data_IF_844981151644
#
_entry.id   IF_844981151644
#
_cell.length_a   1.000
_cell.length_b   1.000
_cell.length_c   1.000
_cell.angle_alpha   90.00
_cell.angle_beta   90.00
_cell.angle_gamma   90.00
#
_symmetry.space_group_name_H-M   'P 1'
#
loop_
_entity.id
_entity.type
_entity.pdbx_description
1 polymer ?
#
# COMPACT_ATOMS: atom_id res chain seq x y z
N UNK A 1 51.90 0.73 -11.66
CA UNK A 1 50.79 1.06 -11.69
C UNK A 1 50.93 2.88 -11.08
N UNK A 2 50.05 3.42 -12.14
CA UNK A 2 49.76 4.73 -12.06
C UNK A 2 48.86 5.16 -11.05
N UNK A 3 49.16 6.12 -9.90
CA UNK A 3 48.51 6.94 -9.44
C UNK A 3 47.44 7.57 -9.91
N UNK A 4 46.24 7.63 -9.71
CA UNK A 4 44.76 8.31 -9.99
C UNK A 4 45.24 9.76 -9.70
N UNK A 5 45.13 10.86 -10.86
CA UNK A 5 45.68 11.89 -10.79
C UNK A 5 43.97 12.41 -10.19
N UNK A 6 44.75 13.37 -8.80
CA UNK A 6 43.63 13.83 -7.91
C UNK A 6 43.32 15.18 -8.91
N UNK A 7 41.92 15.39 -8.40
CA UNK A 7 41.95 16.99 -9.25
C UNK A 7 41.06 17.47 -8.10
N UNK A 8 41.55 18.72 -6.92
CA UNK A 8 40.63 18.91 -6.38
C UNK A 8 39.90 20.64 -6.33
N UNK A 9 39.82 21.46 -6.95
CA UNK A 9 39.84 22.44 -7.85
C UNK A 9 38.86 23.44 -6.86
N UNK A 10 37.93 22.48 -6.78
CA UNK A 10 36.73 23.29 -5.77
C UNK A 10 36.65 23.29 -4.59
N UNK A 11 37.43 22.44 -3.57
CA UNK A 11 38.15 22.19 -2.32
C UNK A 11 39.01 23.43 -2.26
N UNK A 12 40.26 23.21 -3.06
CA UNK A 12 40.96 24.54 -2.95
C UNK A 12 40.48 26.03 -2.92
N UNK A 13 39.23 26.59 -4.06
CA UNK A 13 38.76 27.65 -3.57
C UNK A 13 38.00 27.84 -2.61
N UNK A 14 37.31 26.83 -2.32
CA UNK A 14 36.43 26.90 -0.52
C UNK A 14 37.49 27.38 0.82
N UNK A 15 38.46 26.43 0.29
CA UNK A 15 39.43 26.86 1.47
C UNK A 15 40.15 28.17 1.55
N UNK A 16 40.55 28.76 0.10
CA UNK A 16 40.98 30.15 -0.31
C UNK A 16 39.99 31.15 0.22
N UNK A 17 38.67 30.86 0.31
CA UNK A 17 38.16 32.16 0.49
C UNK A 17 37.80 31.75 1.59
N UNK A 18 37.83 30.55 2.64
CA UNK A 18 37.55 30.27 4.02
C UNK A 18 38.97 31.17 4.37
N UNK A 19 39.80 30.98 4.09
CA UNK A 19 40.87 31.62 4.81
C UNK A 19 41.46 33.20 3.97
N UNK A 20 40.20 33.68 3.56
CA UNK A 20 39.88 35.26 2.88
C UNK A 20 41.18 35.87 1.91
N UNK A 21 41.98 34.35 1.54
CA UNK A 21 43.11 34.85 0.53
C UNK A 21 43.10 35.14 -0.69
N UNK A 22 43.35 35.95 -1.32
CA UNK A 22 43.35 36.28 -3.20
C UNK A 22 44.46 34.77 -3.43
N UNK A 23 44.30 34.50 -4.94
CA UNK A 23 44.91 33.55 -5.54
C UNK A 23 46.65 33.98 -5.43
N UNK A 24 46.73 34.94 -5.81
CA UNK A 24 47.95 35.72 -5.27
C UNK A 24 48.76 34.86 -4.36
N UNK A 25 47.93 35.32 -2.79
CA UNK A 25 48.43 35.15 -1.22
C UNK A 25 48.55 33.70 -1.44
N UNK A 26 47.55 32.62 -1.81
CA UNK A 26 47.63 31.60 -1.70
C UNK A 26 48.78 30.39 -2.56
N UNK A 27 48.56 31.15 -3.53
CA UNK A 27 49.81 30.35 -4.44
C UNK A 27 51.36 30.70 -3.77
N UNK A 28 51.80 31.65 -2.60
CA UNK A 28 52.95 32.37 -2.17
C UNK A 28 53.09 31.14 -1.18
N UNK A 29 51.46 31.29 -0.59
CA UNK A 29 51.60 30.15 1.08
C UNK A 29 52.27 28.83 0.76
N UNK A 30 51.90 28.02 -0.73
CA UNK A 30 51.69 27.41 -1.07
C UNK A 30 52.90 26.38 -1.81
N UNK A 31 54.27 27.73 -2.18
CA UNK A 31 55.35 27.88 -2.84
C UNK A 31 55.30 27.33 -4.28
N UNK A 32 53.96 27.70 -4.52
CA UNK A 32 53.74 27.80 -6.39
C UNK A 32 53.30 28.67 -7.26
N UNK A 33 53.21 28.97 -8.34
CA UNK A 33 52.80 30.00 -8.79
C UNK A 33 51.21 30.70 -9.33
N UNK A 34 51.31 31.50 -9.50
CA UNK A 34 49.50 31.82 -9.33
C UNK A 34 49.06 31.39 -11.01
N UNK A 35 49.52 31.06 -11.88
CA UNK A 35 49.04 30.62 -12.75
C UNK A 35 48.52 29.35 -12.38
N UNK A 36 49.94 28.58 -11.84
CA UNK A 36 49.25 27.16 -11.31
C UNK A 36 48.21 26.85 -10.52
N UNK A 37 48.17 27.55 -9.78
CA UNK A 37 47.31 27.34 -8.74
C UNK A 37 45.48 27.71 -9.43
N UNK A 38 45.93 28.60 -10.24
CA UNK A 38 44.39 29.01 -11.05
C UNK A 38 44.28 27.74 -11.84
N UNK A 39 45.45 27.00 -13.11
CA UNK A 39 45.29 26.11 -13.34
C UNK A 39 44.35 24.46 -12.51
N UNK A 40 45.03 24.58 -11.17
CA UNK A 40 44.43 22.80 -10.39
C UNK A 40 43.29 23.48 -9.93
N UNK A 41 42.96 25.23 -9.63
CA UNK A 41 41.10 25.51 -9.43
C UNK A 41 40.48 25.30 -10.12
N UNK A 42 40.74 25.47 -11.55
CA UNK A 42 39.66 24.85 -12.59
C UNK A 42 40.14 23.76 -13.10
N UNK A 43 40.06 23.08 -12.86
CA UNK A 43 40.52 21.27 -12.42
C UNK A 43 41.23 20.74 -13.99
N UNK A 44 42.19 22.44 -14.25
CA UNK A 44 42.76 22.13 -15.76
C UNK A 44 44.30 21.02 -15.76
N UNK A 45 44.71 21.22 -14.42
CA UNK A 45 45.63 20.21 -13.99
C UNK A 45 45.63 19.56 -12.61
N UNK A 46 45.97 18.14 -12.32
CA UNK A 46 45.90 17.34 -11.23
C UNK A 46 46.51 18.20 -10.05
N UNK A 47 46.21 18.14 -8.82
CA UNK A 47 47.04 18.87 -8.16
C UNK A 47 48.07 17.62 -7.80
N UNK A 48 49.54 18.26 -7.29
CA UNK A 48 50.65 17.34 -6.86
C UNK A 48 51.32 16.62 -5.73
N UNK A 49 51.55 15.46 -5.26
CA UNK A 49 51.49 15.06 -3.99
C UNK A 49 52.07 16.32 -3.48
N UNK A 50 52.77 17.03 -3.71
CA UNK A 50 53.78 17.97 -3.18
C UNK A 50 53.12 19.29 -3.04
N UNK A 51 51.92 19.64 -3.41
CA UNK A 51 50.40 20.36 -3.32
C UNK A 51 50.06 20.14 -2.21
N UNK A 52 49.12 19.16 -1.91
CA UNK A 52 48.68 18.29 -1.10
C UNK A 52 49.31 17.95 0.49
N UNK A 53 50.62 17.85 0.40
CA UNK A 53 51.76 18.16 1.26
C UNK A 53 51.19 19.46 2.04
N UNK A 54 51.87 20.69 1.48
CA UNK A 54 52.00 21.84 1.73
C UNK A 54 50.37 22.39 2.18
N UNK A 55 49.14 21.56 1.79
CA UNK A 55 47.80 21.92 1.82
C UNK A 55 47.60 21.56 3.54
N UNK A 56 48.15 20.66 3.75
CA UNK A 56 47.90 19.98 4.75
C UNK A 56 48.98 20.45 5.84
N UNK A 57 50.42 20.93 5.86
CA UNK A 57 51.20 21.78 6.58
C UNK A 57 50.78 23.54 6.87
N UNK A 58 50.21 24.07 6.08
CA UNK A 58 49.89 25.20 6.20
C UNK A 58 48.57 25.56 6.09
N UNK A 59 47.62 24.68 6.73
CA UNK A 59 45.99 24.99 6.65
C UNK A 59 45.10 24.06 7.27
N UNK A 60 46.33 23.03 7.80
CA UNK A 60 45.40 21.79 8.08
C UNK A 60 44.30 21.42 7.49
N UNK A 61 44.37 20.83 6.46
CA UNK A 61 43.43 20.53 5.18
C UNK A 61 43.96 19.28 5.42
N UNK A 62 42.32 18.51 5.85
CA UNK A 62 42.38 16.39 5.59
C UNK A 62 42.12 16.11 4.47
N UNK A 63 43.49 15.70 3.76
CA UNK A 63 43.47 15.17 2.66
C UNK A 63 42.21 14.07 2.14
N UNK A 64 41.27 13.90 3.03
CA UNK A 64 40.16 13.00 2.23
C UNK A 64 39.50 14.28 1.92
N UNK A 65 39.27 15.10 2.34
CA UNK A 65 38.36 16.34 1.80
C UNK A 65 38.71 16.87 0.51
N UNK A 66 39.77 16.27 0.12
CA UNK A 66 40.14 16.68 -1.68
C UNK A 66 39.45 15.90 -2.38
N UNK A 67 38.46 14.55 -1.64
CA UNK A 67 38.27 13.43 -2.37
C UNK A 67 36.33 13.77 -2.38
N UNK A 68 36.08 14.79 -2.51
CA UNK A 68 34.69 15.23 -2.16
C UNK A 68 33.71 15.05 -3.99
N UNK A 69 34.03 14.07 -4.35
CA UNK A 69 33.79 13.83 -5.34
C UNK A 69 32.52 12.68 -5.94
N UNK A 70 33.02 11.94 -4.86
CA UNK A 70 32.32 10.56 -4.84
C UNK A 70 30.51 10.72 -4.90
N UNK A 71 30.25 11.47 -4.00
CA UNK A 71 28.81 12.10 -3.89
C UNK A 71 27.90 11.55 -5.46
N UNK A 72 28.76 12.25 -6.55
CA UNK A 72 27.61 12.60 -7.66
C UNK A 72 28.11 11.66 -8.78
N UNK A 73 29.33 10.42 -8.30
CA UNK A 73 29.95 9.37 -9.30
C UNK A 73 30.77 10.04 -10.14
N UNK A 74 30.98 10.77 -10.42
CA UNK A 74 31.76 12.13 -11.13
C UNK A 74 30.72 11.86 -12.56
N UNK A 75 31.49 12.81 -13.60
CA UNK A 75 31.20 12.56 -15.32
C UNK A 75 29.78 12.02 -15.65
N UNK A 76 30.12 10.36 -15.63
CA UNK A 76 29.58 9.61 -15.88
C UNK A 76 28.16 9.40 -14.98
N UNK A 77 28.38 9.29 -13.86
CA UNK A 77 27.20 9.95 -12.45
C UNK A 77 26.15 10.78 -12.96
N UNK A 78 26.68 11.89 -13.02
CA UNK A 78 25.53 13.30 -13.91
C UNK A 78 24.99 12.81 -15.06
N UNK A 79 25.37 12.51 -16.07
CA UNK A 79 25.45 12.33 -17.49
C UNK A 79 23.87 10.98 -17.19
N UNK A 80 24.59 10.05 -15.89
CA UNK A 80 23.44 8.60 -15.70
C UNK A 80 21.88 10.06 -15.78
N UNK A 81 21.67 10.82 -14.36
CA UNK A 81 21.00 11.73 -13.87
C UNK A 81 20.32 12.34 -14.95
N UNK A 82 21.10 13.19 -15.81
CA UNK A 82 20.75 14.14 -16.80
C UNK A 82 19.90 13.12 -17.88
N UNK A 83 20.35 12.09 -18.40
CA UNK A 83 19.97 11.05 -19.34
C UNK A 83 18.65 10.63 -18.91
N UNK A 84 17.75 11.21 -17.98
CA UNK A 84 16.52 10.58 -17.58
C UNK A 84 15.59 10.89 -18.21
N UNK A 85 14.22 10.28 -18.86
CA UNK A 85 12.72 10.76 -19.56
C UNK A 85 12.54 11.90 -19.64
N UNK A 86 12.60 12.22 -18.45
CA UNK A 86 11.73 13.63 -18.04
C UNK A 86 12.63 14.75 -18.69
N UNK A 87 13.96 14.45 -18.88
CA UNK A 87 14.46 15.27 -19.59
C UNK A 87 15.11 15.31 -21.12
N UNK A 88 14.20 14.46 -22.16
CA UNK A 88 14.73 13.75 -23.19
C UNK A 88 14.22 15.10 -24.03
N UNK A 89 13.49 16.48 -23.96
CA UNK A 89 13.22 17.21 -24.89
C UNK A 89 14.71 18.64 -24.17
N UNK A 90 15.27 18.41 -23.11
CA UNK A 90 16.84 19.51 -23.13
C UNK A 90 17.33 19.03 -23.97
N UNK A 91 17.74 18.10 -24.33
CA UNK A 91 18.90 17.33 -25.40
C UNK A 91 20.28 17.38 -24.86
N UNK A 92 20.24 17.40 -23.73
CA UNK A 92 21.45 17.66 -22.91
C UNK A 92 23.05 16.49 -23.39
N UNK A 93 24.10 17.14 -23.57
CA UNK A 93 25.24 16.40 -24.08
C UNK A 93 26.35 15.92 -23.25
N UNK A 94 26.85 15.25 -23.28
CA UNK A 94 28.02 15.05 -22.56
C UNK A 94 29.32 15.72 -22.18
N UNK A 95 29.33 16.87 -23.88
CA UNK A 95 29.77 17.81 -23.35
C UNK A 95 29.41 19.26 -22.36
N UNK A 96 28.17 19.49 -22.11
CA UNK A 96 27.13 20.40 -21.05
C UNK A 96 27.24 19.56 -19.69
N UNK A 97 27.35 18.36 -19.51
CA UNK A 97 27.26 17.55 -18.21
C UNK A 97 29.05 17.77 -17.73
N UNK A 98 29.56 17.85 -18.63
CA UNK A 98 31.07 18.15 -18.40
C UNK A 98 31.39 19.45 -17.77
N UNK A 99 30.94 20.17 -18.51
CA UNK A 99 30.99 22.33 -18.18
C UNK A 99 30.30 22.36 -17.04
N UNK A 100 29.03 21.58 -16.84
CA UNK A 100 28.09 21.73 -15.91
C UNK A 100 28.75 21.62 -14.30
N UNK A 101 29.35 20.37 -14.19
CA UNK A 101 30.25 19.84 -13.24
C UNK A 101 31.49 21.06 -13.36
N UNK A 102 32.28 21.63 -14.38
CA UNK A 102 33.39 21.86 -13.64
C UNK A 102 33.30 23.47 -13.35
N UNK A 103 31.85 24.24 -14.13
CA UNK A 103 31.73 25.63 -13.52
C UNK A 103 30.58 25.41 -12.46
N UNK A 104 29.99 24.58 -12.00
CA UNK A 104 29.43 24.91 -10.72
C UNK A 104 29.26 23.03 -10.05
N UNK A 105 30.17 22.60 -9.30
CA UNK A 105 30.36 21.43 -8.68
C UNK A 105 29.32 20.82 -7.96
N UNK A 106 29.29 22.04 -6.52
CA UNK A 106 28.38 22.20 -5.61
C UNK A 106 27.00 22.24 -6.35
N UNK A 107 26.42 22.79 -7.16
CA UNK A 107 24.79 23.35 -7.74
C UNK A 107 24.81 21.22 -8.36
N UNK A 108 26.14 20.94 -9.17
CA UNK A 108 25.94 19.32 -9.49
C UNK A 108 25.81 18.62 -8.55
N UNK A 109 26.58 18.82 -7.47
CA UNK A 109 26.32 17.94 -5.84
C UNK A 109 24.72 18.17 -5.36
N UNK A 110 24.50 19.12 -5.44
CA UNK A 110 23.15 19.56 -4.85
C UNK A 110 22.18 18.91 -5.60
N UNK A 111 22.17 19.32 -6.86
CA UNK A 111 21.15 18.63 -8.17
C UNK A 111 21.44 17.06 -7.86
N UNK A 112 22.28 16.60 -7.96
CA UNK A 112 22.70 15.48 -8.09
C UNK A 112 22.20 14.24 -6.51
N UNK A 113 22.34 14.95 -5.12
CA UNK A 113 21.72 14.48 -4.23
C UNK A 113 20.16 15.00 -4.41
N UNK A 114 19.67 16.21 -4.56
CA UNK A 114 17.97 16.42 -4.81
C UNK A 114 17.20 15.10 -5.66
N UNK A 115 18.33 14.75 -7.17
CA UNK A 115 17.58 13.84 -7.91
C UNK A 115 17.67 12.81 -7.30
N UNK A 116 18.44 12.50 -6.60
CA UNK A 116 18.48 10.91 -5.75
C UNK A 116 18.14 10.95 -4.30
N UNK A 117 17.17 11.57 -3.76
CA UNK A 117 16.73 12.17 -2.61
C UNK A 117 15.16 11.99 -3.57
N UNK A 118 15.24 13.07 -4.55
CA UNK A 118 14.07 12.76 -5.29
C UNK A 118 13.67 11.61 -6.35
N UNK A 119 14.65 10.93 -6.07
CA UNK A 119 14.85 9.18 -7.10
C UNK A 119 14.24 8.22 -5.53
N UNK A 120 14.37 8.73 -4.66
CA UNK A 120 13.87 8.00 -3.06
C UNK A 120 12.61 9.09 -2.05
N UNK A 121 12.23 10.00 -3.06
CA UNK A 121 11.04 10.49 -2.53
C UNK A 121 10.04 10.62 -3.80
N UNK A 122 10.66 9.94 -4.99
CA UNK A 122 9.64 9.44 -6.15
C UNK A 122 9.77 7.58 -6.26
N UNK A 123 10.56 7.23 -5.36
CA UNK A 123 9.94 6.44 -5.14
C UNK A 123 8.94 6.87 -3.60
N UNK A 124 7.41 6.95 -4.42
CA UNK A 124 6.53 7.37 -3.86
C UNK A 124 7.18 6.29 -2.45
N UNK A 125 6.56 7.72 -1.30
CA UNK A 125 6.46 6.69 -0.10
C UNK A 125 5.35 6.37 -0.19
N UNK A 126 5.02 4.79 -0.83
CA UNK A 126 3.88 4.49 -1.21
C UNK A 126 2.92 4.57 0.14
N UNK A 127 1.72 5.14 0.12
CA UNK A 127 0.99 4.95 1.20
C UNK A 127 0.93 3.97 2.23
N UNK A 128 0.50 4.13 3.50
CA UNK A 128 1.13 3.16 4.44
C UNK A 128 -0.29 1.90 3.77
N UNK A 129 -1.13 2.08 3.27
CA UNK A 129 -2.21 1.07 3.23
C UNK A 129 -1.80 0.67 1.92
N UNK A 130 -1.33 1.12 1.22
CA UNK A 130 -0.47 0.27 -0.26
C UNK A 130 -0.02 -0.78 -0.39
N UNK A 131 1.10 -0.69 0.98
CA UNK A 131 1.83 -1.50 1.26
C UNK A 131 1.28 -2.87 1.92
N UNK A 132 0.37 -2.42 3.16
CA UNK A 132 -0.52 -3.27 3.46
C UNK A 132 -1.42 -4.15 2.10
N UNK A 133 -1.85 -3.55 1.41
CA UNK A 133 -2.85 -3.96 -0.04
C UNK A 133 -2.04 -4.68 -0.92
N UNK A 134 -0.75 -4.24 -1.25
CA UNK A 134 0.35 -5.23 -1.67
C UNK A 134 0.20 -6.43 -1.53
N UNK A 135 0.65 -6.49 0.24
CA UNK A 135 1.20 -7.90 0.78
C UNK A 135 -0.20 -8.70 0.90
N UNK A 136 -1.82 -8.21 0.65
CA UNK A 136 -2.84 -9.37 1.25
C UNK A 136 -2.82 -9.92 -0.68
N UNK A 137 -2.89 -8.74 -1.69
CA UNK A 137 -2.38 -9.15 -3.35
C UNK A 137 -1.68 -9.92 -3.72
N UNK A 138 -0.50 -10.19 -2.89
CA UNK A 138 0.84 -11.21 -3.28
C UNK A 138 0.43 -12.50 -3.12
N UNK A 139 -0.09 -12.50 -1.62
CA UNK A 139 -1.28 -14.22 -1.82
C UNK A 139 -2.71 -14.25 -2.23
N UNK A 140 -2.88 -13.51 -3.17
CA UNK A 140 -4.28 -13.41 -3.90
C UNK A 140 -5.59 -13.37 -2.68
N UNK A 141 -5.17 -12.67 -1.71
CA UNK A 141 -6.31 -12.65 -0.60
C UNK A 141 -6.34 -13.95 -0.03
N UNK A 142 -5.73 -15.05 -0.54
CA UNK A 142 -5.85 -16.67 0.24
C UNK A 142 -4.40 -17.10 1.00
N UNK A 143 -4.85 -17.28 1.99
CA UNK A 143 -3.73 -17.88 3.25
C UNK A 143 -4.07 -19.36 3.51
N UNK A 144 -3.29 -20.11 2.63
CA UNK A 144 -4.22 -21.97 2.84
C UNK A 144 -3.80 -22.07 4.23
N UNK A 145 -2.70 -22.28 5.04
CA UNK A 145 -2.45 -22.57 6.23
C UNK A 145 -3.13 -21.93 7.24
N UNK A 146 -3.82 -20.89 6.96
CA UNK A 146 -5.01 -20.06 7.89
C UNK A 146 -6.19 -20.55 7.79
N UNK A 147 -6.14 -20.83 6.86
CA UNK A 147 -7.84 -21.70 6.63
C UNK A 147 -7.98 -22.71 7.02
N UNK A 148 -6.98 -23.49 6.62
CA UNK A 148 -6.49 -25.28 7.15
C UNK A 148 -6.67 -25.40 8.53
N UNK A 149 -6.13 -24.33 9.08
CA UNK A 149 -6.25 -24.22 10.74
C UNK A 149 -7.24 -23.75 11.62
N UNK A 150 -7.86 -23.12 10.30
CA UNK A 150 -9.12 -22.19 11.21
C UNK A 150 -10.35 -23.52 11.21
N UNK A 151 -10.45 -23.84 9.58
CA UNK A 151 -11.36 -24.93 9.31
C UNK A 151 -11.08 -26.34 10.63
N UNK A 152 -9.84 -26.60 10.56
CA UNK A 152 -9.60 -27.67 11.64
C UNK A 152 -10.46 -27.49 12.83
N UNK A 153 -10.02 -26.08 13.51
CA UNK A 153 -10.47 -25.35 14.71
C UNK A 153 -11.99 -25.82 14.59
N UNK A 154 -12.31 -25.34 13.92
CA UNK A 154 -13.73 -25.24 13.54
C UNK A 154 -14.41 -26.74 13.09
N UNK A 155 -14.00 -27.83 13.25
CA UNK A 155 -14.71 -29.10 13.02
C UNK A 155 -14.14 -29.57 14.51
N UNK A 156 -12.89 -29.00 15.72
CA UNK A 156 -12.84 -29.58 16.79
C UNK A 156 -14.03 -29.36 17.56
N UNK A 157 -14.01 -27.92 17.37
CA UNK A 157 -15.18 -27.47 18.12
C UNK A 157 -16.41 -27.96 17.77
N UNK A 158 -16.18 -28.38 17.00
CA UNK A 158 -17.99 -29.11 16.23
C UNK A 158 -18.51 -27.73 15.99
N UNK A 159 -18.18 -27.17 15.78
CA UNK A 159 -19.55 -25.49 15.41
C UNK A 159 -20.47 -25.79 14.43
N UNK A 160 -21.58 -26.05 15.19
CA UNK A 160 -22.82 -26.19 14.52
C UNK A 160 -23.77 -24.51 14.50
N UNK A 161 -25.01 -25.08 13.87
CA UNK A 161 -25.51 -23.35 13.45
C UNK A 161 -26.35 -22.96 14.12
N UNK A 162 -25.25 -22.20 15.19
CA UNK A 162 -26.37 -21.44 16.75
C UNK A 162 -25.14 -20.89 17.15
N UNK A 163 -24.19 -21.49 17.75
CA UNK A 163 -23.57 -21.33 19.08
C UNK A 163 -22.41 -21.16 18.68
N UNK A 164 -21.77 -20.32 17.72
CA UNK A 164 -20.18 -20.22 17.87
C UNK A 164 -19.27 -19.21 18.67
N UNK A 165 -20.19 -18.57 19.22
CA UNK A 165 -20.11 -17.71 20.58
C UNK A 165 -19.64 -17.97 21.73
N UNK A 166 -20.64 -19.24 22.25
CA UNK A 166 -20.35 -20.39 23.31
C UNK A 166 -19.47 -21.26 23.20
N UNK A 167 -19.29 -21.48 22.00
CA UNK A 167 -17.99 -23.09 21.48
C UNK A 167 -16.85 -21.88 22.08
N UNK A 168 -16.59 -20.60 21.07
CA UNK A 168 -15.20 -20.30 21.17
C UNK A 168 -15.20 -19.73 22.88
N UNK A 169 -16.06 -19.19 23.34
CA UNK A 169 -15.93 -19.18 24.97
C UNK A 169 -15.30 -20.02 25.56
N UNK A 170 -15.94 -21.47 25.51
CA UNK A 170 -15.53 -22.46 26.07
C UNK A 170 -13.73 -23.31 25.59
N UNK A 171 -14.03 -22.98 24.38
CA UNK A 171 -12.46 -23.10 24.28
C UNK A 171 -11.40 -22.23 24.37
N UNK A 172 -11.65 -20.93 24.83
CA UNK A 172 -10.74 -20.07 25.50
C UNK A 172 -10.64 -20.49 27.35
N UNK A 173 -11.81 -21.52 27.72
CA UNK A 173 -11.74 -21.60 29.18
C UNK A 173 -11.22 -23.03 28.89
N UNK A 174 -11.25 -23.51 28.38
CA UNK A 174 -10.29 -25.07 28.52
C UNK A 174 -9.13 -25.40 28.01
N UNK A 175 -8.67 -24.33 26.86
CA UNK A 175 -7.65 -24.47 26.25
C UNK A 175 -6.22 -23.46 27.26
N UNK A 176 -7.01 -22.34 27.09
CA UNK A 176 -6.09 -21.17 28.15
C UNK A 176 -6.53 -20.94 29.37
N UNK A 177 -7.44 -21.55 29.73
CA UNK A 177 -8.28 -20.71 31.63
C UNK A 177 -7.96 -19.43 31.20
N UNK A 178 -8.97 -18.65 30.21
CA UNK A 178 -9.16 -17.32 30.06
C UNK A 178 -11.01 -17.02 30.18
N UNK A 179 -11.42 -16.39 31.03
CA UNK A 179 -12.79 -16.30 30.84
C UNK A 179 -12.91 -14.80 30.34
N UNK A 180 -14.29 -15.20 29.51
CA UNK A 180 -14.69 -13.83 29.13
C UNK A 180 -15.75 -12.80 29.69
N UNK A 181 -15.42 -11.87 30.10
CA UNK A 181 -16.33 -11.05 30.56
C UNK A 181 -16.24 -9.72 29.71
N UNK A 182 -17.68 -9.05 29.97
CA UNK A 182 -18.29 -7.73 29.45
C UNK A 182 -18.20 -7.00 30.38
N UNK A 183 -17.36 -5.51 29.78
CA UNK A 183 -17.03 -4.47 30.28
C UNK A 183 -18.07 -3.56 29.34
N UNK A 184 -18.60 -2.39 30.86
CA UNK A 184 -19.03 -1.17 29.95
C UNK A 184 -18.14 0.23 29.27
N UNK A 185 -18.94 0.39 28.05
CA UNK A 185 -18.04 1.48 26.99
C UNK A 185 -16.82 2.39 28.08
N UNK A 186 -17.19 3.04 29.65
CA UNK A 186 -16.31 3.72 29.96
C UNK A 186 -15.00 2.98 30.55
N UNK A 187 -14.81 1.71 30.45
CA UNK A 187 -13.78 1.23 31.54
C UNK A 187 -13.23 0.51 29.75
N UNK A 188 -13.62 0.58 28.63
CA UNK A 188 -12.71 0.11 27.68
C UNK A 188 -13.02 1.52 26.51
N UNK A 189 -12.35 2.75 26.61
CA UNK A 189 -13.01 3.79 25.68
C UNK A 189 -12.46 3.59 23.91
N UNK A 190 -11.25 2.86 23.70
CA UNK A 190 -10.38 3.24 22.36
C UNK A 190 -10.33 1.73 22.68
N UNK A 191 -10.85 0.24 22.94
CA UNK A 191 -10.67 -0.93 22.57
C UNK A 191 -11.66 -1.11 22.58
N UNK A 192 -11.87 -2.54 21.49
CA UNK A 192 -13.45 -3.38 22.09
C UNK A 192 -12.87 -4.44 22.19
N UNK A 193 -11.64 -4.61 22.28
CA UNK A 193 -11.21 -6.32 23.71
C UNK A 193 -9.83 -5.92 23.81
N UNK A 194 -9.53 -6.49 24.98
CA UNK A 194 -8.25 -6.03 26.19
C UNK A 194 -8.08 -7.87 26.62
N UNK A 195 -7.04 -8.34 26.58
CA UNK A 195 -6.67 -9.33 27.27
C UNK A 195 -5.61 -9.02 28.51
N UNK A 196 -6.46 -9.72 29.28
CA UNK A 196 -5.76 -9.49 31.02
C UNK A 196 -5.41 -10.62 31.60
N UNK A 197 -4.03 -11.01 31.33
CA UNK A 197 -3.41 -12.34 32.25
C UNK A 197 -3.69 -11.94 33.43
N UNK A 198 -3.39 -11.05 34.72
CA UNK A 198 -3.41 -11.36 35.88
C UNK A 198 -4.89 -11.58 36.40
N UNK A 199 -5.95 -11.64 35.94
CA UNK A 199 -7.20 -11.69 35.98
C UNK A 199 -7.80 -13.02 35.15
N UNK A 200 -6.68 -13.44 34.46
CA UNK A 200 -6.98 -14.60 33.24
C UNK A 200 -8.38 -14.02 32.74
N UNK A 201 -8.41 -12.94 32.05
CA UNK A 201 -9.56 -12.61 31.17
C UNK A 201 -9.42 -11.68 30.01
N UNK A 202 -10.23 -12.20 28.97
CA UNK A 202 -10.94 -11.37 27.36
C UNK A 202 -11.84 -10.69 27.49
N UNK A 203 -11.46 -9.44 27.87
CA UNK A 203 -12.65 -8.65 28.57
C UNK A 203 -12.69 -8.24 27.00
N UNK A 204 -14.34 -7.51 26.89
CA UNK A 204 -15.32 -7.40 25.89
C UNK A 204 -15.49 -6.16 25.79
N UNK A 205 -15.84 -5.13 25.05
CA UNK A 205 -16.85 -4.12 24.77
C UNK A 205 -18.46 -4.21 25.01
N UNK A 206 -18.75 -3.96 26.17
CA UNK A 206 -20.59 -4.54 26.03
C UNK A 206 -21.47 -3.96 24.57
N UNK A 207 -21.06 -2.88 23.65
CA UNK A 207 -21.46 -2.45 22.99
C UNK A 207 -21.33 -3.10 21.84
N UNK A 208 -20.58 -4.13 21.65
CA UNK A 208 -19.96 -4.90 20.59
C UNK A 208 -21.77 -5.95 20.10
N UNK A 209 -22.11 -6.00 19.21
CA UNK A 209 -22.61 -7.07 18.45
C UNK A 209 -22.33 -8.09 18.74
N UNK A 210 -23.48 -9.21 18.82
CA UNK A 210 -22.87 -10.79 18.89
C UNK A 210 -21.99 -11.24 17.94
N UNK A 211 -22.44 -10.62 16.65
CA UNK A 211 -21.55 -10.99 15.67
C UNK A 211 -20.16 -10.34 15.67
N UNK A 212 -20.06 -9.23 16.17
CA UNK A 212 -18.90 -8.54 16.37
C UNK A 212 -17.74 -9.35 17.74
N UNK A 213 -18.49 -9.69 18.72
CA UNK A 213 -18.29 -10.30 19.54
C UNK A 213 -17.40 -11.74 18.93
N UNK A 214 -18.26 -12.43 18.41
CA UNK A 214 -17.70 -13.50 18.16
C UNK A 214 -16.04 -13.94 17.06
N UNK A 215 -16.42 -12.38 16.44
CA UNK A 215 -15.10 -12.23 15.69
C UNK A 215 -13.86 -11.64 16.81
N UNK A 216 -14.26 -11.14 17.60
CA UNK A 216 -13.33 -10.65 18.58
C UNK A 216 -12.37 -11.60 19.67
N UNK A 217 -13.58 -12.49 19.50
CA UNK A 217 -13.34 -13.76 20.41
C UNK A 217 -12.24 -14.83 19.29
N UNK A 218 -12.46 -14.91 18.04
CA UNK A 218 -11.76 -15.78 17.68
C UNK A 218 -10.55 -15.43 16.87
N UNK A 219 -10.27 -13.69 16.85
CA UNK A 219 -9.50 -13.15 17.04
C UNK A 219 -8.35 -13.58 18.07
N UNK A 220 -8.98 -13.67 19.10
CA UNK A 220 -8.33 -14.01 20.48
C UNK A 220 -7.77 -15.19 20.47
N UNK A 221 -8.35 -16.00 19.96
CA UNK A 221 -7.70 -17.39 19.59
C UNK A 221 -6.30 -17.52 18.87
N UNK A 222 -6.69 -16.63 17.55
CA UNK A 222 -5.55 -16.61 16.63
C UNK A 222 -4.02 -15.97 17.24
N UNK A 223 -4.90 -14.72 18.30
CA UNK A 223 -3.44 -14.28 19.16
C UNK A 223 -2.36 -15.16 19.78
N UNK A 224 -3.47 -15.83 20.37
CA UNK A 224 -2.74 -16.80 21.72
C UNK A 224 -2.03 -18.14 20.79
N UNK A 225 -2.71 -18.72 19.72
CA UNK A 225 -2.52 -20.26 18.97
C UNK A 225 -2.00 -19.86 17.47
N UNK A 226 -1.61 -18.99 17.04
CA UNK A 226 -1.47 -18.98 15.09
C UNK A 226 -0.45 -17.59 15.65
N UNK A 227 0.35 -17.43 16.22
CA UNK A 227 1.24 -16.57 16.40
C UNK A 227 2.47 -16.06 15.40
N UNK A 228 2.99 -17.23 15.66
CA UNK A 228 4.05 -17.69 15.06
C UNK A 228 3.81 -18.29 13.39
N UNK A 229 2.81 -19.13 12.76
CA UNK A 229 2.05 -19.00 11.64
C UNK A 229 1.99 -17.70 11.34
N UNK A 230 1.10 -16.99 11.77
CA UNK A 230 1.11 -15.19 11.66
C UNK A 230 2.19 -14.63 10.99
N UNK A 231 3.27 -14.69 12.32
CA UNK A 231 4.77 -14.16 11.89
C UNK A 231 5.67 -14.42 10.55
N UNK A 232 5.03 -15.80 10.20
CA UNK A 232 6.04 -16.56 9.28
C UNK A 232 5.28 -15.72 7.98
N UNK A 233 3.97 -16.17 8.06
CA UNK A 233 4.00 -15.20 6.92
C UNK A 233 3.70 -13.64 6.55
N UNK A 234 3.78 -13.11 7.79
CA UNK A 234 4.22 -11.47 7.81
C UNK A 234 5.82 -11.33 6.86
N UNK A 235 6.54 -12.12 6.92
CA UNK A 235 7.99 -12.14 7.47
C UNK A 235 8.22 -12.56 6.13
N UNK A 236 6.91 -12.85 4.99
CA UNK A 236 7.34 -13.33 3.47
C UNK A 236 6.89 -12.14 2.58
N UNK A 237 6.84 -10.92 3.43
CA UNK A 237 6.02 -9.90 3.01
C UNK A 237 7.25 -8.54 3.74
N UNK A 238 7.81 -7.71 2.52
CA UNK A 238 8.56 -6.85 3.33
C UNK A 238 7.68 -5.32 3.30
N UNK A 239 8.22 -4.95 3.86
CA UNK A 239 7.29 -3.73 4.55
C UNK A 239 8.53 -2.15 4.88
N UNK A 240 8.27 -1.68 4.14
CA UNK A 240 9.23 0.14 4.08
C UNK A 240 8.43 0.76 5.37
N UNK A 241 7.34 1.07 5.97
CA UNK A 241 6.50 1.54 6.69
C UNK A 241 6.34 0.92 7.87
N UNK A 242 6.80 2.02 9.32
CA UNK A 242 6.73 1.94 10.30
C UNK A 242 5.18 1.51 10.59
N UNK A 243 4.61 0.49 11.27
CA UNK A 243 3.25 -0.41 11.15
C UNK A 243 2.26 -1.02 10.46
N UNK A 244 3.04 -1.22 9.18
CA UNK A 244 2.36 -1.83 8.01
C UNK A 244 3.10 -3.06 8.47
N UNK A 245 3.91 -3.73 8.76
CA UNK A 245 3.63 -5.06 9.66
C UNK A 245 2.84 -5.38 10.49
N UNK A 246 2.30 -4.92 11.30
CA UNK A 246 1.28 -4.93 12.29
C UNK A 246 -0.03 -4.63 12.08
N UNK A 247 -0.12 -3.50 11.02
CA UNK A 247 -1.67 -3.66 10.50
C UNK A 247 -2.07 -5.04 9.25
N UNK A 248 -0.46 -5.76 8.38
CA UNK A 248 -1.03 -6.97 8.32
C UNK A 248 -1.03 -8.25 8.89
N UNK A 249 -0.51 -7.99 10.02
CA UNK A 249 -0.51 -9.35 11.37
C UNK A 249 -2.23 -9.06 11.76
N UNK A 250 -2.76 -7.98 11.73
CA UNK A 250 -3.87 -7.50 12.46
C UNK A 250 -5.17 -7.61 11.26
N UNK A 251 -4.70 -7.52 9.81
CA UNK A 251 -5.71 -8.41 9.22
C UNK A 251 -5.67 -10.02 8.86
N UNK A 252 -4.14 -10.61 9.21
CA UNK A 252 -3.97 -11.77 8.85
C UNK A 252 -4.88 -12.56 10.49
N UNK A 253 -5.41 -12.02 11.56
CA UNK A 253 -5.68 -12.38 12.51
C UNK A 253 -7.19 -12.35 12.62
N UNK A 254 -7.64 -11.36 11.60
CA UNK A 254 -9.34 -10.89 11.63
C UNK A 254 -9.70 -11.74 10.44
N UNK A 255 -8.58 -12.25 9.03
CA UNK A 255 -8.76 -13.42 8.54
C UNK A 255 -8.96 -14.79 9.03
N UNK A 256 -7.95 -15.34 10.04
CA UNK A 256 -8.35 -16.40 10.43
C UNK A 256 -9.95 -16.74 11.49
N UNK A 257 -10.11 -15.28 12.08
CA UNK A 257 -11.07 -15.06 13.30
C UNK A 257 -12.46 -15.41 11.34
N UNK A 258 -12.52 -14.68 10.49
CA UNK A 258 -13.68 -14.85 9.80
C UNK A 258 -13.60 -16.58 9.11
N UNK A 259 -12.07 -16.94 9.04
CA UNK A 259 -12.14 -18.37 8.20
C UNK A 259 -12.37 -19.51 9.60
N UNK A 260 -12.69 -19.08 10.82
CA UNK A 260 -13.27 -20.11 11.58
C UNK A 260 -14.59 -19.71 11.72
N UNK A 261 -15.14 -19.26 11.49
CA UNK A 261 -16.43 -18.25 11.65
C UNK A 261 -17.19 -18.69 11.04
N UNK A 262 -16.61 -18.82 9.59
CA UNK A 262 -17.22 -19.38 8.17
C UNK A 262 -15.56 -20.37 7.77
N UNK A 263 -16.02 -21.65 7.99
CA UNK A 263 -15.13 -22.75 7.59
C UNK A 263 -15.43 -22.56 5.75
N UNK A 264 -13.99 -23.31 5.57
CA UNK A 264 -14.02 -22.82 4.02
C UNK A 264 -15.40 -23.34 2.83
N UNK A 265 -15.23 -25.01 3.57
CA UNK A 265 -15.86 -25.94 2.25
C UNK A 265 -17.66 -25.94 2.60
N UNK A 266 -17.84 -25.18 4.42
CA UNK A 266 -19.14 -24.91 4.80
C UNK A 266 -19.65 -23.81 4.20
N UNK A 267 -19.21 -22.93 4.11
CA UNK A 267 -19.21 -21.20 3.46
C UNK A 267 -19.25 -21.29 1.97
N UNK A 268 -18.52 -22.29 1.05
CA UNK A 268 -18.54 -22.56 -0.11
C UNK A 268 -19.85 -23.05 -0.41
N UNK A 269 -20.36 -23.94 0.17
CA UNK A 269 -21.47 -24.59 -0.19
C UNK A 269 -23.03 -23.62 0.40
N UNK A 270 -22.42 -23.02 0.98
CA UNK A 270 -23.26 -22.35 1.41
C UNK A 270 -23.94 -21.30 0.49
N UNK A 271 -22.71 -20.44 -0.22
CA UNK A 271 -22.79 -19.89 -1.05
C UNK A 271 -23.61 -20.02 -2.12
N UNK A 272 -23.33 -20.93 -2.51
CA UNK A 272 -23.73 -22.22 -3.88
C UNK A 272 -25.14 -22.46 -4.05
N UNK A 273 -25.35 -22.53 -2.56
CA UNK A 273 -26.83 -23.13 -2.25
C UNK A 273 -28.28 -21.79 -1.94
N UNK A 274 -27.46 -20.66 -2.03
CA UNK A 274 -28.02 -19.37 -1.28
C UNK A 274 -27.93 -18.25 -2.97
N UNK A 275 -26.95 -18.45 -3.67
CA UNK A 275 -26.82 -17.88 -5.06
C UNK A 275 -26.21 -16.69 -4.17
N UNK A 276 -25.00 -16.79 -3.20
CA UNK A 276 -24.51 -16.02 -2.41
C UNK A 276 -24.77 -14.83 -2.22
N UNK A 277 -26.58 -14.85 -1.52
CA UNK A 277 -26.63 -13.89 -0.49
C UNK A 277 -26.57 -13.28 0.61
N UNK A 278 -26.29 -12.19 0.79
CA UNK A 278 -25.07 -11.68 1.79
C UNK A 278 -25.95 -11.78 3.42
N UNK A 279 -27.07 -11.46 3.31
CA UNK A 279 -27.96 -11.18 4.05
C UNK A 279 -27.95 -12.93 4.67
N UNK A 280 -28.49 -13.72 4.27
CA UNK A 280 -29.01 -15.15 4.43
C UNK A 280 -27.76 -16.06 4.70
N UNK A 281 -25.97 -15.68 4.23
CA UNK A 281 -25.22 -16.35 5.13
C UNK A 281 -25.22 -15.53 5.99
N UNK A 282 -24.90 -14.16 6.60
CA UNK A 282 -24.68 -13.52 7.56
C UNK A 282 -25.07 -14.16 8.24
N UNK A 283 -26.24 -14.10 8.42
CA UNK A 283 -27.53 -14.84 9.53
C UNK A 283 -26.87 -15.88 9.68
N UNK A 284 -26.51 -17.44 8.80
CA UNK A 284 -26.63 -18.52 8.97
C UNK A 284 -25.19 -18.25 9.27
N UNK A 285 -24.09 -17.62 9.55
CA UNK A 285 -22.85 -17.73 10.13
C UNK A 285 -22.47 -16.99 11.33
N UNK A 286 -23.57 -16.51 11.81
CA UNK A 286 -23.57 -15.75 13.35
C UNK A 286 -22.66 -14.28 12.85
N UNK A 287 -22.50 -13.68 11.85
CA UNK A 287 -21.95 -12.65 11.80
C UNK A 287 -22.69 -11.18 10.49
N UNK A 288 -21.88 -10.30 9.91
CA UNK A 288 -22.00 -9.67 9.39
C UNK A 288 -22.18 -9.58 7.87
N UNK A 289 -22.83 -8.78 6.98
CA UNK A 289 -22.72 -8.23 5.70
C UNK A 289 -21.51 -8.02 5.06
N UNK A 290 -20.62 -7.08 6.06
CA UNK A 290 -19.13 -6.57 5.81
C UNK A 290 -18.00 -7.83 5.72
N UNK A 291 -18.13 -8.67 6.57
CA UNK A 291 -17.73 -9.67 7.13
C UNK A 291 -17.94 -11.24 6.13
N UNK A 292 -19.17 -11.53 5.77
CA UNK A 292 -19.37 -11.97 4.42
C UNK A 292 -18.88 -11.50 3.28
N UNK A 293 -18.93 -10.06 2.99
CA UNK A 293 -18.20 -9.54 1.57
C UNK A 293 -16.84 -9.85 1.69
N UNK A 294 -15.99 -9.65 2.63
CA UNK A 294 -14.65 -9.70 2.93
C UNK A 294 -14.19 -11.37 2.78
N UNK A 295 -15.19 -12.50 3.10
CA UNK A 295 -15.13 -13.74 3.10
C UNK A 295 -15.22 -14.64 1.43
N UNK A 296 -16.06 -13.73 0.73
CA UNK A 296 -16.11 -13.44 -0.62
C UNK A 296 -14.86 -13.39 -1.08
N UNK A 297 -14.05 -12.83 -0.54
CA UNK A 297 -12.83 -12.61 -1.34
C UNK A 297 -11.64 -13.19 -1.29
N UNK A 298 -12.01 -14.12 -0.57
CA UNK A 298 -11.09 -15.14 -0.04
C UNK A 298 -10.90 -16.68 -0.63
N UNK A 299 -12.24 -16.61 -1.61
CA UNK A 299 -12.56 -17.85 -1.91
C UNK A 299 -11.72 -19.02 -2.95
N UNK A 300 -10.33 -19.07 -2.80
CA UNK A 300 -9.30 -19.92 -3.71
C UNK A 300 -8.23 -20.43 -4.10
N UNK A 301 -9.50 -21.38 -2.37
CA UNK A 301 -8.81 -23.17 -2.30
C UNK A 301 -8.78 -23.82 -3.98
N UNK A 302 -7.45 -24.63 -4.34
CA UNK A 302 -7.60 -25.24 -5.13
C UNK A 302 -8.57 -26.28 -5.20
N UNK A 303 -9.12 -26.49 -6.47
CA UNK A 303 -10.20 -27.44 -6.35
C UNK A 303 -11.86 -26.98 -6.30
N UNK A 304 -11.48 -26.47 -5.53
CA UNK A 304 -12.56 -25.74 -4.71
C UNK A 304 -13.01 -24.33 -4.84
N UNK A 305 -12.92 -23.40 -6.09
CA UNK A 305 -13.19 -21.77 -5.64
C UNK A 305 -14.41 -21.29 -6.45
N UNK A 306 -14.53 -20.28 -5.49
CA UNK A 306 -15.79 -19.59 -4.93
C UNK A 306 -15.70 -18.65 -6.44
N UNK A 307 -16.15 -17.77 -6.35
CA UNK A 307 -16.85 -16.22 -7.50
C UNK A 307 -15.95 -15.65 -6.61
N UNK A 308 -14.97 -14.86 -8.06
CA UNK A 308 -13.87 -13.91 -7.96
C UNK A 308 -14.30 -12.62 -7.58
N UNK A 309 -14.48 -12.57 -6.24
CA UNK A 309 -15.37 -11.04 -6.09
C UNK A 309 -14.03 -10.24 -5.28
N UNK A 310 -14.57 -8.85 -5.72
CA UNK A 310 -13.74 -7.91 -5.33
C UNK A 310 -14.30 -7.42 -3.69
N UNK A 311 -14.19 -6.67 -2.81
CA UNK A 311 -14.66 -5.79 -2.04
C UNK A 311 -13.73 -4.88 -1.47
N UNK A 312 -14.18 -3.53 -1.31
CA UNK A 312 -13.64 -2.07 -1.38
C UNK A 312 -14.31 -1.12 -0.34
N UNK A 313 -14.14 -0.56 0.53
CA UNK A 313 -14.90 0.63 1.16
C UNK A 313 -14.41 1.95 1.46
N UNK A 314 -15.18 2.39 1.14
CA UNK A 314 -15.19 4.47 1.22
C UNK A 314 -15.30 4.76 2.60
N UNK A 315 -15.50 6.31 2.71
CA UNK A 315 -15.59 7.17 3.35
C UNK A 315 -16.51 7.81 2.95
N UNK A 316 -17.48 9.14 3.88
CA UNK A 316 -18.35 9.63 3.05
C UNK A 316 -17.64 10.60 1.85
N UNK A 317 -16.35 10.70 2.08
CA UNK A 317 -15.86 11.91 0.73
C UNK A 317 -15.00 11.19 0.22
N UNK A 318 -15.59 9.26 -0.62
CA UNK A 318 -15.22 8.47 -1.43
C UNK A 318 -13.75 8.39 -0.74
N UNK A 319 -12.70 8.31 0.01
CA UNK A 319 -11.73 7.80 0.42
C UNK A 319 -11.56 6.16 0.55
N UNK A 320 -10.97 5.64 -0.57
CA UNK A 320 -10.67 4.09 -0.18
C UNK A 320 -10.03 3.82 0.90
N UNK A 321 -10.38 3.32 1.87
CA UNK A 321 -9.28 2.59 3.26
C UNK A 321 -9.50 1.31 3.45
N UNK A 322 -10.34 0.56 2.77
CA UNK A 322 -9.86 -0.81 2.38
C UNK A 322 -10.02 -1.75 0.89
N UNK A 323 -9.08 -2.17 0.45
CA UNK A 323 -9.20 -3.04 -1.02
C UNK A 323 -8.76 -4.18 -0.55
N UNK A 324 -9.80 -5.11 -1.39
CA UNK A 324 -9.60 -6.69 -1.19
C UNK A 324 -9.78 -7.20 -2.61
N UNK A 325 -8.88 -7.34 -3.29
CA UNK A 325 -9.19 -7.81 -4.86
C UNK A 325 -9.74 -9.45 -5.38
N UNK A 326 -9.31 -10.13 -3.80
CA UNK A 326 -9.12 -11.77 -4.26
C UNK A 326 -8.41 -12.25 -5.52
N UNK A 327 -9.23 -12.64 -5.85
CA UNK A 327 -8.82 -13.68 -7.80
C UNK A 327 -9.47 -12.54 -8.84
N UNK A 328 -10.06 -11.50 -7.83
CA UNK A 328 -10.57 -10.72 -8.94
C UNK A 328 -9.66 -10.16 -10.20
N UNK A 329 -9.55 -9.33 -11.32
CA UNK A 329 -8.29 -9.04 -11.65
C UNK A 329 -9.00 -7.54 -11.87
N UNK A 330 -9.59 -7.16 -10.82
CA UNK A 330 -10.71 -5.84 -10.73
C UNK A 330 -9.66 -4.37 -10.72
N UNK A 331 -9.89 -4.00 -11.66
CA UNK A 331 -8.44 -2.57 -11.75
C UNK A 331 -9.41 -1.32 -11.30
N UNK A 332 -10.96 -1.44 -10.88
CA UNK A 332 -11.80 -0.30 -10.50
C UNK A 332 -11.04 0.08 -8.82
N UNK A 333 -10.49 -1.01 -8.21
CA UNK A 333 -10.12 -0.24 -7.21
C UNK A 333 -8.57 0.42 -6.78
N UNK A 334 -8.13 -0.29 -7.89
CA UNK A 334 -6.74 0.32 -8.39
C UNK A 334 -6.33 1.68 -7.87
N UNK A 335 -7.48 2.75 -7.84
CA UNK A 335 -7.62 4.00 -7.59
C UNK A 335 -8.76 4.38 -6.82
N UNK A 336 -9.09 5.40 -6.18
CA UNK A 336 -10.47 6.12 -5.59
C UNK A 336 -11.23 6.25 -6.65
N UNK A 337 -12.61 5.29 -6.96
CA UNK A 337 -13.39 5.30 -7.49
C UNK A 337 -13.94 6.73 -7.74
N UNK A 338 -13.81 7.71 -8.27
CA UNK A 338 -14.02 9.24 -8.32
C UNK A 338 -14.88 9.33 -9.31
N UNK A 339 -15.52 8.34 -10.07
CA UNK A 339 -16.86 8.39 -11.10
C UNK A 339 -18.27 9.00 -10.74
N UNK A 340 -19.09 9.82 -10.54
CA UNK A 340 -20.30 10.05 -10.02
C UNK A 340 -20.96 9.02 -10.83
N UNK A 341 -20.74 8.54 -11.64
CA UNK A 341 -21.81 7.32 -12.00
C UNK A 341 -21.69 5.82 -11.41
N UNK A 342 -21.07 5.85 -10.40
CA UNK A 342 -21.17 4.92 -9.45
C UNK A 342 -22.17 5.12 -8.38
N UNK A 343 -22.53 6.01 -8.47
CA UNK A 343 -23.51 6.17 -6.91
C UNK A 343 -23.47 5.73 -5.77
N UNK A 344 -22.19 6.20 -4.94
CA UNK A 344 -21.77 4.87 -3.78
C UNK A 344 -22.67 5.76 -2.98
N UNK A 345 -23.97 5.95 -2.56
CA UNK A 345 -24.65 6.41 -1.58
C UNK A 345 -24.68 5.59 -0.75
N UNK A 346 -25.01 6.10 0.72
CA UNK A 346 -25.20 5.71 2.20
C UNK A 346 -26.44 5.10 1.76
N UNK A 347 -27.18 3.83 1.70
CA UNK A 347 -28.39 3.28 1.61
C UNK A 347 -28.66 1.61 2.70
N UNK A 348 -29.13 1.99 2.92
CA UNK A 348 -29.62 0.16 4.02
C UNK A 348 -30.03 -0.88 3.27
N UNK A 349 -30.47 -0.61 2.11
CA UNK A 349 -30.26 -2.19 1.48
C UNK A 349 -29.20 -2.02 0.39
N UNK A 350 -29.12 -3.18 -0.13
CA UNK A 350 -27.90 -3.50 -1.06
C UNK A 350 -28.80 -2.96 -2.68
N UNK A 351 -27.88 -1.70 -3.02
CA UNK A 351 -28.19 -1.52 -4.30
C UNK A 351 -26.34 -1.58 -5.70
N UNK A 352 -27.14 -2.68 -6.58
CA UNK A 352 -26.85 -3.61 -7.42
C UNK A 352 -27.03 -2.72 -9.15
N UNK A 353 -25.63 -2.63 -9.63
CA UNK A 353 -25.82 -1.99 -10.70
C UNK A 353 -24.71 -2.74 -12.08
N UNK A 354 -24.95 -2.84 -13.08
CA UNK A 354 -23.84 -3.47 -14.14
C UNK A 354 -23.44 -1.91 -14.53
N UNK A 355 -22.03 -1.97 -14.61
CA UNK A 355 -21.03 -1.26 -15.06
C UNK A 355 -19.80 -1.72 -15.93
N UNK A 356 -19.88 -0.34 -17.09
CA UNK A 356 -18.62 -0.87 -17.89
C UNK A 356 -18.07 0.43 -18.15
N UNK A 357 -16.99 0.01 -17.80
CA UNK A 357 -15.38 0.80 -17.39
C UNK A 357 -15.16 0.78 -18.62
N UNK A 358 -14.31 2.40 -18.83
CA UNK A 358 -13.60 2.65 -19.71
C UNK A 358 -12.49 1.28 -20.99
N UNK A 359 -12.49 1.68 -21.92
CA UNK A 359 -11.43 0.61 -22.35
C UNK A 359 -10.00 0.98 -22.37
N UNK A 360 -8.91 0.40 -22.06
CA UNK A 360 -7.28 0.04 -21.63
C UNK A 360 -7.49 0.84 -19.93
N UNK A 361 -8.13 0.13 -19.53
CA UNK A 361 -7.40 -0.71 -18.11
C UNK A 361 -7.64 -2.04 -17.75
N UNK A 362 -6.23 -2.39 -17.34
CA UNK A 362 -5.68 -3.59 -16.72
C UNK A 362 -6.47 -4.56 -16.44
N UNK A 363 -7.88 -4.94 -16.83
CA UNK A 363 -8.75 -6.01 -16.46
C UNK A 363 -10.37 -6.10 -16.99
N UNK A 364 -10.84 -6.99 -16.83
CA UNK A 364 -12.42 -6.84 -17.39
C UNK A 364 -13.08 -5.37 -17.57
N UNK A 365 -13.79 -5.15 -18.48
CA UNK A 365 -14.47 -3.83 -18.74
C UNK A 365 -15.40 -4.21 -18.14
N UNK A 366 -16.10 -5.03 -17.97
CA UNK A 366 -17.94 -5.35 -17.41
C UNK A 366 -18.16 -6.05 -16.02
N UNK A 367 -18.59 -5.35 -15.16
CA UNK A 367 -18.59 -5.75 -13.86
C UNK A 367 -20.26 -5.63 -12.94
N UNK A 368 -20.52 -5.95 -12.25
CA UNK A 368 -21.41 -5.57 -11.43
C UNK A 368 -21.32 -5.81 -10.19
N UNK A 369 -21.32 -4.35 -10.07
CA UNK A 369 -21.27 -3.81 -8.46
C UNK A 369 -22.52 -3.37 -7.78
N UNK A 370 -22.31 -3.96 -6.45
CA UNK A 370 -23.44 -3.63 -5.11
C UNK A 370 -22.86 -3.19 -4.19
N UNK A 371 -23.53 -1.93 -3.14
CA UNK A 371 -23.00 -1.34 -2.28
C UNK A 371 -24.38 -1.05 -1.14
N UNK A 372 -23.61 -0.83 -0.28
CA UNK A 372 -24.50 -1.24 1.02
C UNK A 372 -23.96 0.24 2.23
N UNK A 373 -24.92 0.84 3.14
CA UNK A 373 -24.19 1.54 4.13
C UNK A 373 -23.34 0.09 4.47
N UNK A 374 -22.09 0.25 5.62
CA UNK A 374 -21.59 -0.47 6.64
C UNK A 374 -22.27 -0.76 8.21
N UNK A 375 -22.72 -2.30 8.51
CA UNK A 375 -22.85 -2.46 9.62
C UNK A 375 -21.86 -1.27 10.54
N UNK A 376 -22.81 -1.00 11.81
CA UNK A 376 -21.83 -0.52 12.59
C UNK A 376 -21.21 -1.40 13.68
N UNK A 377 -20.40 -0.59 14.49
CA UNK A 377 -19.27 -1.59 14.97
C UNK A 377 -19.38 -0.96 16.35
N UNK A 378 -19.84 -1.51 17.63
CA UNK A 378 -19.65 -1.42 18.70
C UNK A 378 -21.16 -0.30 19.19
N UNK A 379 -21.90 -0.21 18.64
CA UNK A 379 -23.02 0.07 18.22
C UNK A 379 -22.74 2.12 17.65
N UNK A 380 -21.57 2.15 17.21
CA UNK A 380 -21.27 3.43 16.66
C UNK A 380 -21.98 3.43 15.28
N UNK A 381 -22.68 4.26 14.91
CA UNK A 381 -22.91 4.99 13.30
C UNK A 381 -21.72 4.69 12.47
N UNK A 382 -21.51 3.70 11.78
CA UNK A 382 -20.56 4.10 10.72
C UNK A 382 -21.09 4.88 9.01
N UNK A 383 -20.05 5.71 8.72
CA UNK A 383 -20.44 6.60 7.94
C UNK A 383 -20.11 6.07 6.45
N UNK A 384 -19.48 5.02 6.80
CA UNK A 384 -19.03 4.22 5.22
C UNK A 384 -19.82 3.14 4.85
N UNK A 385 -19.14 2.99 3.51
CA UNK A 385 -19.87 2.39 2.04
C UNK A 385 -19.04 1.50 1.69
N UNK A 386 -19.60 0.35 2.00
CA UNK A 386 -19.49 -1.23 1.97
C UNK A 386 -19.38 -1.31 -0.12
N UNK A 387 -18.55 -1.90 -0.65
CA UNK A 387 -18.53 -1.98 -2.14
C UNK A 387 -18.46 -3.48 -2.33
N UNK A 388 -19.12 -4.16 -2.96
CA UNK A 388 -18.90 -5.60 -3.45
C UNK A 388 -19.17 -5.94 -5.06
N UNK A 389 -18.16 -6.74 -5.76
CA UNK A 389 -18.19 -6.38 -7.18
C UNK A 389 -17.33 -7.28 -7.63
N UNK A 390 -18.17 -7.81 -9.10
CA UNK A 390 -17.89 -9.43 -9.28
C UNK A 390 -17.77 -9.08 -11.37
N UNK A 391 -16.79 -9.70 -11.64
CA UNK A 391 -17.18 -9.64 -13.88
C UNK A 391 -18.54 -10.05 -13.83
N UNK A 392 -19.44 -9.23 -14.72
CA UNK A 392 -20.95 -9.34 -14.77
C UNK A 392 -20.70 -10.77 -15.87
N UNK A 393 -20.02 -11.67 -16.70
CA UNK A 393 -20.50 -12.56 -17.00
C UNK A 393 -20.48 -13.75 -15.88
N UNK A 394 -20.22 -13.52 -14.24
CA UNK A 394 -20.24 -14.44 -13.25
C UNK A 394 -21.11 -14.34 -12.95
N UNK A 395 -21.98 -13.31 -12.98
CA UNK A 395 -22.64 -12.51 -12.01
C UNK A 395 -24.53 -13.23 -12.11
N UNK A 396 -24.30 -14.51 -12.82
CA UNK A 396 -25.70 -14.59 -13.51
C UNK A 396 -26.40 -15.59 -12.01
N UNK A 397 -25.76 -16.31 -11.07
CA UNK A 397 -25.82 -16.90 -10.00
C UNK A 397 -25.85 -16.08 -8.78
N UNK A 398 -25.76 -14.87 -8.55
CA UNK A 398 -25.20 -14.10 -7.63
C UNK A 398 -26.83 -13.58 -7.42
N UNK A 399 -27.50 -13.41 -6.21
CA UNK A 399 -28.49 -13.12 -5.77
C UNK A 399 -29.11 -11.52 -5.94
N UNK A 400 -27.59 -10.93 -5.77
CA UNK A 400 -27.74 -8.77 -6.06
C UNK A 400 -28.09 -9.16 -7.70
N UNK A 401 -27.68 -9.67 -8.34
CA UNK A 401 -27.91 -9.85 -9.87
C UNK A 401 -29.13 -9.78 -10.41
N UNK A 402 -30.39 -10.06 -9.50
CA UNK A 402 -31.59 -10.69 -9.60
C UNK A 402 -32.48 -9.36 -10.17
N UNK A 403 -32.59 -9.43 -11.31
CA UNK A 403 -33.67 -8.42 -11.47
C UNK A 403 -32.43 -7.15 -12.61
N UNK A 404 -31.43 -7.24 -12.78
CA UNK A 404 -30.49 -6.21 -13.09
C UNK A 404 -30.01 -7.06 -14.58
N UNK A 405 -30.20 -6.08 -15.81
CA UNK A 405 -29.76 -6.95 -17.10
C UNK A 405 -28.43 -6.94 -16.87
N UNK A 406 -27.35 -7.74 -17.16
CA UNK A 406 -26.30 -8.40 -17.04
C UNK A 406 -25.58 -8.05 -18.94
N UNK A 407 -26.21 -7.15 -19.36
CA UNK A 407 -25.83 -7.18 -20.86
C UNK A 407 -24.95 -6.26 -20.96
N UNK A 408 -23.64 -6.16 -21.88
CA UNK A 408 -22.64 -4.68 -22.07
C UNK A 408 -23.57 -3.63 -22.69
N UNK A 409 -24.39 -3.80 -23.34
CA UNK A 409 -25.00 -2.22 -23.83
C UNK A 409 -26.26 -1.78 -22.81
N UNK A 410 -26.74 -2.53 -21.68
CA UNK A 410 -27.26 -1.96 -20.71
C UNK A 410 -26.62 -1.41 -19.59
N UNK A 411 -25.36 -1.99 -19.53
CA UNK A 411 -24.56 -1.22 -18.34
C UNK A 411 -24.15 0.23 -18.26
N UNK A 412 -24.30 0.62 -17.20
CA UNK A 412 -23.74 2.41 -17.30
C UNK A 412 -22.38 2.27 -17.20
N UNK A 413 -22.36 3.55 -18.30
CA UNK A 413 -20.60 4.09 -18.83
C UNK A 413 -19.70 4.09 -17.84
N UNK A 414 -18.83 4.14 -16.69
CA UNK A 414 -18.31 4.70 -15.79
C UNK A 414 -16.88 4.68 -16.08
N UNK A 415 -15.95 5.53 -15.43
CA UNK A 415 -14.51 5.32 -15.65
C UNK A 415 -13.77 5.59 -14.59
N UNK A 416 -12.21 5.90 -14.34
CA UNK A 416 -11.58 5.85 -13.14
C UNK A 416 -11.97 7.14 -12.51
N UNK A 417 -12.18 8.12 -13.20
CA UNK A 417 -12.18 9.60 -12.49
C UNK A 417 -12.42 10.48 -13.51
N UNK A 418 -13.05 11.76 -13.77
CA UNK A 418 -13.00 12.65 -14.70
C UNK A 418 -11.62 13.18 -15.03
N UNK A 419 -10.78 13.30 -13.78
CA UNK A 419 -9.68 13.95 -14.39
C UNK A 419 -8.69 13.10 -15.53
N UNK A 420 -8.90 11.43 -15.28
CA UNK A 420 -8.16 10.74 -16.12
C UNK A 420 -8.92 9.97 -17.22
N UNK A 421 -10.62 9.75 -17.20
CA UNK A 421 -11.22 9.52 -18.49
C UNK A 421 -11.29 9.99 -19.53
N UNK A 422 -10.98 9.11 -20.45
CA UNK A 422 -11.34 9.72 -21.61
C UNK A 422 -12.59 9.51 -22.61
N UNK A 423 -13.67 8.76 -21.83
CA UNK A 423 -15.07 9.08 -22.31
C UNK A 423 -15.15 10.71 -22.71
N UNK A 424 -15.80 10.97 -24.09
CA UNK A 424 -16.29 12.18 -24.65
C UNK A 424 -17.23 12.48 -24.36
N UNK A 425 -18.85 11.61 -24.53
CA UNK A 425 -19.75 12.12 -24.38
C UNK A 425 -20.33 11.52 -23.02
N UNK A 426 -19.90 11.89 -21.89
CA UNK A 426 -20.33 11.98 -20.63
C UNK A 426 -20.92 12.90 -20.12
N UNK A 427 -22.63 12.79 -19.75
CA UNK A 427 -23.33 14.05 -19.31
C UNK A 427 -22.79 14.30 -17.53
N UNK A 428 -21.89 13.27 -17.10
CA UNK A 428 -21.65 13.39 -15.37
C UNK A 428 -20.57 13.95 -15.11
N UNK A 429 -19.42 14.55 -15.99
CA UNK A 429 -18.56 15.05 -16.31
C UNK A 429 -18.24 16.63 -15.74
N UNK A 430 -17.81 16.43 -14.62
CA UNK A 430 -17.20 17.49 -13.70
C UNK A 430 -15.92 18.56 -14.63
N UNK A 431 -15.08 17.91 -14.80
CA UNK A 431 -13.55 18.21 -15.03
C UNK A 431 -13.24 17.93 -16.42
N UNK A 432 -13.05 18.96 -17.61
CA UNK A 432 -12.43 18.08 -18.39
C UNK A 432 -11.53 17.58 -18.65
N UNK A 433 -10.85 16.18 -18.34
CA UNK A 433 -9.52 15.53 -18.72
C UNK A 433 -9.17 15.56 -20.17
N UNK A 434 -7.66 15.09 -20.30
CA UNK A 434 -6.91 15.40 -21.29
C UNK A 434 -7.52 15.18 -22.57
N UNK A 435 -8.31 15.54 -23.50
CA UNK A 435 -9.04 15.17 -24.58
C UNK A 435 -8.27 14.50 -25.52
N UNK A 436 -8.39 13.21 -25.88
CA UNK A 436 -7.83 12.10 -26.88
C UNK A 436 -8.18 13.55 -27.86
N UNK A 437 -7.10 13.88 -28.64
CA UNK A 437 -7.03 14.47 -30.04
C UNK A 437 -7.42 13.16 -31.09
N UNK A 438 -8.81 13.31 -31.59
CA UNK A 438 -8.90 12.33 -32.17
C UNK A 438 -8.09 13.03 -33.11
N UNK A 439 -7.27 11.97 -33.90
CA UNK A 439 -5.78 11.96 -34.73
C UNK A 439 -7.25 11.07 -35.96
N UNK A 440 -8.01 12.23 -36.75
CA UNK A 440 -8.52 11.51 -37.98
C UNK A 440 -8.11 11.18 -38.83
#
# INVERSE_FOLDING_TARGET
MSEPSLYAGAALRRLRRREGLTQAAMAQRLSISPSYLNLIERNQRPVTARVVLELVEQFDYDPRGLQESSAIGGIDGLARRLGDERFADLGIDRAEVTEFLAAAPQAAAAFARLFDERGRASLHTRPFEEEVWRAIERWRNHFIELDEAAEALADEMRLSRADVGAALTDHLRDRHELALRFLPRAALPEANRRLDLHARQVQLSEMLSPAARNLEIARQVADLEHRDMIADIVDGAAFEHPGARDAFAAYLRSYYARAVIMPYGRFLRACEATGYEPHVLARRFATDVSEVARRFTTMQRVGQRGLPFFAGRIDGSVQLFERLLGASDASILDRRPGCPRFGFERRTEWHAQAVMMESGALGPEHWLIAHIAAPPVADEPRTDVLILGIEARLAENFALARGISLRPEDATPVGPGCRTCRRTDCPARSLRGPMQVRVE
#
